data_IF_857681072722
#
_entry.id   IF_857681072722
#
_cell.length_a   1.000
_cell.length_b   1.000
_cell.length_c   1.000
_cell.angle_alpha   90.00
_cell.angle_beta   90.00
_cell.angle_gamma   90.00
#
_symmetry.space_group_name_H-M   'P 1'
#
loop_
_entity.id
_entity.type
_entity.pdbx_description
1 polymer ?
#
# COMPACT_ATOMS: atom_id res chain seq x y z
N UNK A 1 13.51 6.61 -8.28
CA UNK A 1 12.32 6.47 -8.47
C UNK A 1 11.46 6.91 -7.36
N UNK A 2 10.00 7.50 -8.44
CA UNK A 2 9.41 7.88 -7.14
C UNK A 2 8.51 7.33 -5.93
N UNK A 3 8.21 7.62 -4.75
CA UNK A 3 7.28 6.57 -4.06
C UNK A 3 6.12 7.44 -3.60
N UNK A 4 5.19 6.00 -4.12
CA UNK A 4 3.70 6.60 -4.06
C UNK A 4 3.10 5.87 -2.59
N UNK A 5 2.40 6.56 -2.24
CA UNK A 5 1.30 6.22 -0.82
C UNK A 5 0.18 6.21 -1.28
N UNK A 6 -0.56 5.03 -0.90
CA UNK A 6 -1.72 4.96 -0.93
C UNK A 6 -2.33 4.69 0.37
N UNK A 7 -3.58 5.85 0.79
CA UNK A 7 -4.18 5.40 1.94
C UNK A 7 -5.15 4.94 1.60
N UNK A 8 -5.50 3.79 2.50
CA UNK A 8 -6.89 2.78 2.44
C UNK A 8 -6.35 1.57 1.42
N UNK A 9 -6.68 0.40 1.79
CA UNK A 9 -6.42 -0.78 1.35
C UNK A 9 -7.42 -1.75 0.89
N UNK A 10 -8.85 -1.14 0.21
CA UNK A 10 -9.97 -2.06 0.04
C UNK A 10 -9.11 -2.32 -1.37
N UNK A 11 -10.45 -2.23 -2.25
CA UNK A 11 -9.98 -3.39 -3.61
C UNK A 11 -9.33 -2.00 -4.59
N UNK A 12 -10.08 -1.10 -4.46
CA UNK A 12 -9.38 0.21 -5.41
C UNK A 12 -7.98 0.15 -5.10
N UNK A 13 -7.93 0.88 -3.82
CA UNK A 13 -6.39 0.92 -2.97
C UNK A 13 -5.26 -0.16 -3.09
N UNK A 14 -5.78 -1.84 -3.08
CA UNK A 14 -5.13 -2.55 -3.43
C UNK A 14 -4.74 -2.67 -4.63
N UNK A 15 -5.40 -2.76 -5.85
CA UNK A 15 -5.44 -2.78 -7.36
C UNK A 15 -4.41 -1.60 -7.22
N UNK A 16 -4.74 -0.20 -7.30
CA UNK A 16 -3.41 1.03 -7.45
C UNK A 16 -2.43 0.69 -6.89
N UNK A 17 -2.25 0.02 -5.89
CA UNK A 17 -0.76 -0.34 -5.23
C UNK A 17 -0.23 -1.27 -6.32
N UNK A 18 -0.85 -2.84 -6.42
CA UNK A 18 -0.76 -3.09 -7.67
C UNK A 18 0.08 -2.80 -9.06
N UNK A 19 -0.90 -1.79 -9.53
CA UNK A 19 -0.46 -1.31 -10.89
C UNK A 19 0.50 -0.59 -11.01
N UNK A 20 0.71 0.54 -9.44
CA UNK A 20 1.93 1.47 -9.40
C UNK A 20 3.16 0.64 -9.66
N UNK A 21 3.08 -0.56 -8.64
CA UNK A 21 4.27 -1.44 -8.23
C UNK A 21 4.98 -1.92 -9.84
N UNK A 22 3.73 -2.15 -10.58
CA UNK A 22 4.02 -2.96 -11.93
C UNK A 22 5.10 -1.91 -12.98
N UNK A 23 4.66 -0.60 -12.72
CA UNK A 23 4.90 1.00 -13.42
C UNK A 23 6.47 0.91 -12.63
N UNK A 24 7.03 0.11 -12.13
CA UNK A 24 8.24 0.76 -10.86
C UNK A 24 8.26 1.56 -9.90
N UNK A 25 6.64 1.88 -9.16
CA UNK A 25 7.03 3.29 -8.61
C UNK A 25 7.80 2.08 -6.85
N UNK A 26 8.04 2.94 -6.01
CA UNK A 26 8.21 2.19 -4.81
C UNK A 26 6.48 2.55 -4.36
N UNK A 27 6.35 1.57 -3.66
CA UNK A 27 4.67 1.75 -3.14
C UNK A 27 4.62 1.37 -1.41
N UNK A 28 3.88 2.12 -0.93
CA UNK A 28 3.66 1.95 0.34
C UNK A 28 2.06 2.10 0.69
N UNK A 29 1.71 1.28 1.30
CA UNK A 29 -0.11 0.98 1.52
C UNK A 29 0.01 1.58 2.95
N UNK A 30 -1.22 2.71 3.05
CA UNK A 30 -1.57 2.46 4.76
C UNK A 30 -3.19 2.44 5.23
N UNK A 31 -3.45 1.95 5.77
CA UNK A 31 -4.81 1.87 6.43
C UNK A 31 -5.52 2.05 7.69
N UNK A 32 -6.05 2.65 7.83
CA UNK A 32 -6.09 3.19 9.31
C UNK A 32 -6.98 1.42 9.83
N UNK A 33 -7.65 1.27 8.92
CA UNK A 33 -8.25 -0.46 9.55
C UNK A 33 -7.82 -1.17 9.36
N UNK A 34 -8.27 -2.53 9.53
CA UNK A 34 -7.69 -3.92 9.06
C UNK A 34 -7.95 -3.92 7.76
N UNK A 35 -6.98 -4.72 7.23
CA UNK A 35 -6.94 -4.78 5.55
C UNK A 35 -7.51 -6.54 5.15
N UNK A 36 -8.10 -6.74 4.70
CA UNK A 36 -8.76 -7.97 4.46
C UNK A 36 -7.63 -9.02 3.72
N UNK A 37 -7.75 -10.21 4.44
CA UNK A 37 -6.49 -10.95 3.95
C UNK A 37 -6.21 -11.31 2.37
N UNK A 38 -7.21 -11.32 1.47
CA UNK A 38 -7.09 -11.48 0.33
C UNK A 38 -6.45 -10.02 -0.23
N UNK A 39 -6.56 -8.65 0.21
CA UNK A 39 -5.44 -7.77 0.35
C UNK A 39 -4.07 -7.55 0.75
N UNK A 40 -3.91 -8.21 1.84
CA UNK A 40 -2.51 -8.49 1.91
C UNK A 40 -2.36 -9.18 1.90
N UNK A 41 -2.65 -10.33 1.12
CA UNK A 41 -1.77 -11.33 0.58
C UNK A 41 -1.48 -11.11 -1.47
N UNK A 42 -2.57 -10.29 -1.77
CA UNK A 42 -1.91 -9.49 -3.12
C UNK A 42 -0.33 -9.11 -2.96
N UNK A 43 -0.95 -7.48 -1.90
CA UNK A 43 0.10 -6.69 -1.59
C UNK A 43 1.62 -7.68 -1.38
N UNK A 44 1.28 -8.64 -0.14
CA UNK A 44 2.69 -9.64 0.07
C UNK A 44 3.33 -10.37 -1.46
N UNK A 45 2.34 -10.59 -2.40
CA UNK A 45 2.72 -11.56 -3.36
C UNK A 45 3.35 -10.31 -4.08
N UNK A 46 3.52 -9.03 -4.32
CA UNK A 46 3.68 -8.18 -5.11
C UNK A 46 4.86 -7.27 -3.94
N UNK A 47 5.48 -7.85 -3.43
CA UNK A 47 6.14 -6.99 -2.82
C UNK A 47 5.81 -5.53 -2.10
N UNK A 48 4.60 -5.38 -1.71
CA UNK A 48 4.40 -4.30 -1.63
C UNK A 48 4.58 -4.07 0.16
N UNK A 49 4.84 -3.16 0.69
CA UNK A 49 5.07 -2.53 1.78
C UNK A 49 3.74 -2.32 2.35
N UNK A 50 3.34 -2.39 3.46
CA UNK A 50 1.91 -1.86 3.58
C UNK A 50 1.85 -2.06 5.85
N UNK A 51 0.84 -0.87 6.16
CA UNK A 51 0.34 -1.14 7.68
C UNK A 51 -1.12 -1.20 7.49
N UNK A 52 -1.75 -1.54 8.72
CA UNK A 52 -3.24 -0.94 8.84
C UNK A 52 -3.39 -0.89 10.64
N UNK A 53 -4.21 -0.55 10.55
CA UNK A 53 -4.79 -0.17 12.31
C UNK A 53 -4.20 1.51 12.60
N UNK A 54 -2.69 1.99 11.99
CA UNK A 54 -2.64 3.36 12.06
C UNK A 54 -2.39 4.10 10.50
N UNK A 55 -1.47 5.17 10.67
CA UNK A 55 -0.82 5.47 9.84
C UNK A 55 0.45 6.05 10.58
N UNK A 56 1.68 6.08 10.16
CA UNK A 56 3.17 6.05 10.09
C UNK A 56 3.15 7.47 9.54
N UNK A 57 3.29 8.48 10.56
CA UNK A 57 3.49 9.51 9.41
C UNK A 57 4.96 9.68 9.05
N UNK A 58 6.00 9.18 9.71
CA UNK A 58 7.40 9.27 8.59
C UNK A 58 7.40 8.41 7.40
N UNK A 59 6.61 7.37 7.26
CA UNK A 59 6.01 6.40 6.06
C UNK A 59 5.83 7.38 4.93
N UNK A 60 4.54 8.33 5.64
CA UNK A 60 3.46 8.85 4.60
C UNK A 60 4.26 9.77 3.89
N UNK A 61 5.03 11.04 5.11
CA UNK A 61 5.53 12.50 4.72
C UNK A 61 6.87 12.35 3.70
N UNK A 62 7.58 10.93 3.70
CA UNK A 62 8.41 10.37 3.00
C UNK A 62 8.27 10.48 1.24
N UNK A 63 6.92 10.36 1.25
CA UNK A 63 6.38 10.02 -0.33
C UNK A 63 7.17 10.83 -1.29
#
# INVERSE_FOLDING_TARGET
>A
MSRIVILGAGESGAGAAVLAKQKGFDVFVSDMSSIQDKYKNLLDKHGIEWEEGHHTADKILNA
#
